data_IF_360269479955
#
_entry.id   IF_360269479955
#
_cell.length_a   1.000
_cell.length_b   1.000
_cell.length_c   1.000
_cell.angle_alpha   90.00
_cell.angle_beta   90.00
_cell.angle_gamma   90.00
#
_symmetry.space_group_name_H-M   'P 1'
#
loop_
_entity.id
_entity.type
_entity.pdbx_description
1 polymer ?
#
# COMPACT_ATOMS: atom_id res chain seq x y z
N UNK A 1 0.77 17.63 -15.73
CA UNK A 1 0.02 16.39 -15.58
C UNK A 1 -1.42 17.09 -14.35
N UNK A 2 -2.59 17.39 -14.91
CA UNK A 2 -3.46 17.73 -13.96
C UNK A 2 -3.66 16.33 -12.81
N UNK A 3 -4.74 16.41 -12.26
CA UNK A 3 -5.38 15.03 -11.14
C UNK A 3 -5.81 14.32 -11.94
N UNK A 4 -6.49 14.56 -13.03
CA UNK A 4 -7.46 14.24 -13.92
C UNK A 4 -6.44 12.94 -15.26
N UNK A 5 -5.57 13.51 -15.49
CA UNK A 5 -4.84 12.71 -16.49
C UNK A 5 -4.15 11.88 -15.81
N UNK A 6 -3.31 12.29 -13.80
CA UNK A 6 -2.62 11.21 -13.25
C UNK A 6 -4.04 10.11 -13.19
N UNK A 7 -4.93 10.27 -12.65
CA UNK A 7 -6.17 9.09 -12.68
C UNK A 7 -6.34 8.18 -13.79
N UNK A 8 -6.29 9.34 -14.67
CA UNK A 8 -6.31 8.15 -16.05
C UNK A 8 -5.12 7.21 -16.22
N UNK A 9 -3.95 7.74 -16.47
CA UNK A 9 -2.96 6.99 -16.37
C UNK A 9 -2.54 5.86 -15.36
N UNK A 10 -3.36 6.15 -13.56
CA UNK A 10 -3.25 5.11 -12.77
C UNK A 10 -4.22 4.36 -13.40
N UNK A 11 -5.22 4.00 -13.52
CA UNK A 11 -5.85 3.32 -14.03
C UNK A 11 -5.81 2.36 -15.28
N UNK A 12 -4.94 2.84 -16.40
CA UNK A 12 -4.53 2.62 -17.87
C UNK A 12 -3.60 1.62 -17.02
N UNK A 13 -2.39 1.85 -16.16
CA UNK A 13 -1.70 0.76 -15.52
C UNK A 13 -2.03 -0.36 -14.90
N UNK A 14 -3.28 0.34 -13.89
CA UNK A 14 -4.24 -0.88 -13.21
C UNK A 14 -4.98 -1.77 -14.31
N UNK A 15 -5.09 -1.55 -15.47
CA UNK A 15 -5.53 -2.64 -16.47
C UNK A 15 -4.60 -3.18 -17.00
N UNK A 16 -3.51 -2.69 -16.97
CA UNK A 16 -2.43 -3.24 -17.53
C UNK A 16 -1.72 -4.53 -16.65
N UNK A 17 -1.38 -3.98 -15.51
CA UNK A 17 -1.46 -4.86 -14.25
C UNK A 17 -2.41 -6.12 -14.38
N UNK A 18 -4.07 -5.88 -14.30
CA UNK A 18 -5.01 -6.96 -14.57
C UNK A 18 -4.52 -8.05 -15.66
N UNK A 19 -4.67 -7.04 -16.64
CA UNK A 19 -4.26 -7.66 -18.25
C UNK A 19 -2.92 -9.03 -17.81
N UNK A 20 -1.97 -8.45 -17.23
CA UNK A 20 -0.81 -9.09 -17.33
C UNK A 20 -0.72 -10.38 -15.95
N UNK A 21 -0.89 -9.53 -14.94
CA UNK A 21 -0.79 -10.67 -13.55
C UNK A 21 -2.02 -11.02 -13.17
N UNK A 22 -3.13 -10.30 -13.55
CA UNK A 22 -4.72 -11.04 -13.09
C UNK A 22 -5.50 -10.56 -11.79
N UNK A 23 -6.47 -11.45 -11.66
CA UNK A 23 -7.59 -10.79 -10.15
C UNK A 23 -6.19 -10.66 -8.93
N UNK A 24 -5.56 -12.17 -8.99
CA UNK A 24 -5.08 -12.72 -7.63
C UNK A 24 -3.75 -11.54 -7.30
N UNK A 25 -3.79 -10.29 -8.59
CA UNK A 25 -2.97 -9.18 -7.93
C UNK A 25 -3.02 -8.36 -6.43
N UNK A 26 -2.32 -8.01 -5.61
CA UNK A 26 -2.45 -7.62 -4.40
C UNK A 26 -2.47 -5.89 -4.09
N UNK A 27 -3.08 -5.44 -3.34
CA UNK A 27 -2.72 -4.13 -2.68
C UNK A 27 -1.76 -4.33 -1.31
N UNK A 28 -0.74 -4.10 -1.60
CA UNK A 28 0.35 -3.50 -0.40
C UNK A 28 -0.29 -1.93 0.65
N UNK A 29 -1.59 -2.68 1.41
CA UNK A 29 -2.37 -1.35 1.94
C UNK A 29 -1.71 -1.21 3.42
N UNK A 30 -1.74 -0.21 3.70
CA UNK A 30 -1.01 0.48 4.91
C UNK A 30 -2.06 0.76 6.18
N UNK A 31 -3.11 0.99 5.41
CA UNK A 31 -3.76 2.11 6.16
C UNK A 31 -3.89 3.73 5.76
N UNK A 32 -2.56 3.28 5.15
CA UNK A 32 -2.43 4.86 4.84
C UNK A 32 -2.80 5.67 3.72
N UNK A 33 -2.86 6.88 3.83
CA UNK A 33 -3.38 7.57 2.74
C UNK A 33 -3.01 7.55 0.90
N UNK A 34 -1.89 7.16 0.77
CA UNK A 34 -1.35 6.99 -0.67
C UNK A 34 -1.96 4.97 -1.30
N UNK A 35 -1.96 4.53 -0.06
CA UNK A 35 -2.28 3.15 -0.52
C UNK A 35 -3.38 2.71 -0.57
N UNK A 36 -4.52 3.95 0.17
CA UNK A 36 -5.79 3.92 0.22
C UNK A 36 -6.37 4.10 -0.99
N UNK A 37 -5.78 5.20 -2.14
CA UNK A 37 -5.86 5.45 -2.95
C UNK A 37 -5.95 4.47 -4.22
N UNK A 38 -4.83 4.10 -3.98
CA UNK A 38 -4.47 2.92 -4.79
C UNK A 38 -5.49 1.45 -4.36
N UNK A 39 -6.04 1.32 -3.22
CA UNK A 39 -6.33 0.16 -2.95
C UNK A 39 -8.39 0.27 -4.30
N UNK A 40 -8.57 1.68 -3.36
CA UNK A 40 -10.04 2.28 -4.51
C UNK A 40 -10.07 2.42 -6.32
N UNK A 41 -8.64 2.95 -6.62
CA UNK A 41 -8.85 2.66 -8.00
C UNK A 41 -8.64 1.10 -8.04
N UNK A 42 -8.08 0.29 -7.49
CA UNK A 42 -7.64 -0.78 -8.07
C UNK A 42 -8.84 -1.88 -7.92
N UNK A 43 -10.29 -1.69 -6.72
CA UNK A 43 -11.03 -2.15 -6.61
C UNK A 43 -12.25 -1.26 -7.47
N UNK A 44 -12.29 0.00 -8.06
CA UNK A 44 -12.89 -0.13 -9.62
C UNK A 44 -12.25 -1.06 -11.03
N UNK A 45 -11.11 -0.91 -10.94
CA UNK A 45 -10.92 -1.94 -12.48
C UNK A 45 -11.21 -3.38 -11.87
N UNK A 46 -10.95 -3.91 -10.94
CA UNK A 46 -11.66 -5.43 -10.50
C UNK A 46 -13.01 -5.12 -10.78
N UNK A 47 -13.71 -4.41 -9.98
CA UNK A 47 -15.25 -4.77 -9.99
C UNK A 47 -15.38 -4.45 -11.51
N UNK A 48 -14.98 -3.35 -12.46
CA UNK A 48 -15.34 -3.57 -13.89
C UNK A 48 -15.28 -5.10 -14.59
N UNK A 49 -14.17 -5.69 -14.30
CA UNK A 49 -13.86 -7.00 -15.16
C UNK A 49 -14.11 -8.39 -14.45
N UNK A 50 -14.27 -8.35 -12.87
CA UNK A 50 -14.81 -9.45 -12.35
C UNK A 50 -15.79 -8.71 -11.13
N UNK A 51 -16.85 -8.81 -11.45
CA UNK A 51 -17.83 -7.96 -10.86
C UNK A 51 -18.03 -9.14 -9.33
N UNK A 52 -18.36 -8.62 -8.12
CA UNK A 52 -18.40 -8.80 -7.16
C UNK A 52 -17.02 -10.07 -6.49
N UNK A 53 -15.86 -9.73 -6.95
CA UNK A 53 -14.56 -10.19 -6.34
C UNK A 53 -14.18 -9.19 -4.99
N UNK A 54 -13.95 -10.00 -4.36
CA UNK A 54 -12.95 -9.13 -3.02
C UNK A 54 -11.33 -8.67 -3.54
N UNK A 55 -11.29 -7.34 -3.15
CA UNK A 55 -10.20 -6.86 -3.61
C UNK A 55 -9.18 -7.55 -2.22
N UNK A 56 -8.08 -8.48 -2.78
CA UNK A 56 -6.93 -8.70 -2.15
C UNK A 56 -5.92 -7.57 -1.67
N UNK A 57 -5.79 -7.29 0.12
CA UNK A 57 -4.90 -6.51 0.23
C UNK A 57 -4.07 -7.09 1.48
N UNK A 58 -2.58 -6.83 1.33
CA UNK A 58 -1.66 -7.00 2.12
C UNK A 58 -1.13 -5.79 3.13
N UNK A 59 -1.75 -6.20 4.16
CA UNK A 59 -0.77 -5.52 5.44
C UNK A 59 0.32 -5.98 6.02
N UNK A 60 1.48 -5.34 6.13
CA UNK A 60 2.49 -5.40 7.00
C UNK A 60 2.49 -4.81 8.26
N UNK A 61 1.93 -5.81 9.37
CA UNK A 61 1.97 -5.25 11.09
C UNK A 61 2.86 -5.78 11.28
N UNK A 62 4.19 -4.55 11.94
CA UNK A 62 5.46 -4.72 12.14
C UNK A 62 5.58 -5.01 14.24
N UNK A 63 4.07 -5.11 14.29
CA UNK A 63 4.16 -5.03 15.72
C UNK A 63 4.74 -3.92 16.67
N UNK A 64 4.96 -2.76 15.61
CA UNK A 64 5.18 -1.00 16.29
C UNK A 64 4.59 0.03 15.82
N UNK A 65 3.32 -0.61 15.18
CA UNK A 65 1.94 0.35 15.15
C UNK A 65 1.55 0.95 15.66
N UNK A 66 0.95 2.42 15.55
CA UNK A 66 -0.22 2.78 16.37
C UNK A 66 -1.03 2.26 16.19
N UNK A 67 -2.06 2.48 17.66
CA UNK A 67 -3.22 1.78 17.05
C UNK A 67 -4.22 2.11 16.62
N UNK A 68 -4.78 3.30 16.61
CA UNK A 68 -5.11 4.01 15.52
C UNK A 68 -5.14 3.57 13.96
N UNK A 69 -4.21 3.34 13.51
CA UNK A 69 -3.61 2.41 12.25
C UNK A 69 -4.19 1.21 12.00
N UNK A 70 -3.87 0.39 13.62
CA UNK A 70 -4.71 -0.61 13.32
C UNK A 70 -6.02 -1.23 13.52
N UNK A 71 -6.91 -0.23 14.57
CA UNK A 71 -8.19 0.11 14.20
C UNK A 71 -8.58 0.37 12.96
N UNK A 72 -8.44 1.76 12.25
CA UNK A 72 -8.32 1.94 11.33
C UNK A 72 -8.39 1.20 9.81
N UNK A 73 -7.39 0.45 10.04
CA UNK A 73 -7.54 -0.95 9.25
C UNK A 73 -8.49 -2.23 9.43
N UNK A 74 -8.65 -2.28 10.24
CA UNK A 74 -9.60 -3.41 10.78
C UNK A 74 -10.91 -3.24 10.68
N UNK A 75 -11.36 -1.55 10.72
CA UNK A 75 -12.73 -0.82 10.63
C UNK A 75 -12.89 -1.31 8.91
N UNK A 76 -11.68 -0.41 8.50
CA UNK A 76 -12.34 -0.23 6.86
C UNK A 76 -12.30 -1.46 5.96
N UNK A 77 -11.08 -2.74 6.42
CA UNK A 77 -11.20 -3.86 6.15
C UNK A 77 -12.44 -4.45 6.24
N UNK A 78 -13.52 -4.73 7.43
CA UNK A 78 -14.84 -4.93 7.85
C UNK A 78 -15.52 -4.26 6.74
N UNK A 79 -15.66 -3.08 6.50
CA UNK A 79 -16.27 -2.28 5.80
C UNK A 79 -16.65 -2.51 4.19
N UNK A 80 -15.47 -2.62 3.85
CA UNK A 80 -15.34 -2.67 2.44
C UNK A 80 -15.16 -3.76 1.73
N UNK A 81 -15.13 -4.85 2.56
CA UNK A 81 -15.37 -6.22 2.69
C UNK A 81 -14.34 -6.59 1.69
N UNK A 82 -13.15 -6.56 2.34
CA UNK A 82 -11.55 -6.74 1.87
C UNK A 82 -10.99 -8.16 2.23
N UNK A 83 -10.16 -9.08 1.11
CA UNK A 83 -9.59 -10.03 1.50
C UNK A 83 -8.42 -9.70 1.83
N UNK A 84 -8.75 -9.38 3.45
CA UNK A 84 -7.12 -8.86 4.10
C UNK A 84 -6.15 -10.11 4.77
N UNK A 85 -5.05 -9.82 3.99
CA UNK A 85 -3.85 -10.74 4.83
C UNK A 85 -2.81 -9.72 6.09
N UNK A 86 -3.27 -10.17 7.04
CA UNK A 86 -2.16 -9.53 7.52
C UNK A 86 -0.90 -9.99 8.12
N UNK A 87 0.33 -9.75 7.65
CA UNK A 87 1.95 -10.28 7.44
C UNK A 87 2.68 -9.58 8.93
N UNK A 88 2.73 -10.82 9.61
CA UNK A 88 4.27 -10.03 10.85
C UNK A 88 5.38 -10.52 10.91
N UNK A 89 6.44 -10.00 11.28
CA UNK A 89 7.47 -10.76 11.29
C UNK A 89 7.85 -11.76 12.40
N UNK A 90 8.93 -12.54 11.73
CA UNK A 90 9.02 -13.54 12.58
C UNK A 90 10.37 -12.93 13.58
N UNK A 91 10.16 -12.40 14.65
CA UNK A 91 11.49 -11.89 15.43
C UNK A 91 10.40 -11.67 17.23
N UNK A 92 10.93 -11.84 18.21
CA UNK A 92 10.72 -11.28 19.78
C UNK A 92 11.32 -9.93 19.60
N UNK A 93 9.85 -8.82 19.47
CA UNK A 93 10.14 -7.74 19.69
C UNK A 93 10.45 -7.22 20.95
N UNK A 94 10.08 -8.28 21.77
CA UNK A 94 10.58 -7.84 23.40
C UNK A 94 11.87 -7.66 23.50
N UNK A 95 13.18 -8.10 22.89
CA UNK A 95 14.41 -8.42 22.53
C UNK A 95 15.25 -7.82 21.51
N UNK A 96 14.10 -7.73 20.42
CA UNK A 96 14.75 -6.74 19.20
C UNK A 96 15.07 -5.24 19.27
N UNK A 97 16.46 -5.03 18.89
CA UNK A 97 16.49 -3.52 19.10
C UNK A 97 16.31 -2.88 18.16
N UNK A 98 14.93 -2.54 18.29
CA UNK A 98 13.82 -1.26 17.80
C UNK A 98 14.89 0.18 17.41
N UNK A 99 14.57 0.15 16.13
CA UNK A 99 14.82 1.94 15.37
C UNK A 99 16.09 1.94 16.06
N UNK A 100 17.46 1.06 16.72
CA UNK A 100 18.67 1.55 16.62
C UNK A 100 19.84 1.61 15.40
N UNK A 101 19.29 0.52 14.69
CA UNK A 101 19.54 0.62 13.28
C UNK A 101 18.23 0.69 11.94
N UNK A 102 18.09 1.40 11.62
CA UNK A 102 16.55 2.08 10.78
C UNK A 102 16.84 1.20 9.54
N UNK A 103 18.26 1.22 8.71
CA UNK A 103 17.80 -0.24 7.55
C UNK A 103 17.73 -1.86 8.07
N UNK A 104 18.91 -2.33 9.01
CA UNK A 104 18.28 -3.38 9.57
C UNK A 104 16.42 -3.47 9.74
N UNK A 105 16.37 -2.65 10.84
CA UNK A 105 14.69 -3.03 11.45
C UNK A 105 13.95 -3.08 10.44
N UNK A 106 13.87 -2.12 9.52
CA UNK A 106 13.10 -2.14 8.10
C UNK A 106 13.66 -3.18 7.49
N UNK A 107 14.63 -4.11 6.88
CA UNK A 107 14.84 -5.27 6.41
C UNK A 107 14.44 -6.74 7.15
N UNK A 108 14.19 -6.77 8.65
CA UNK A 108 13.85 -7.75 8.87
C UNK A 108 12.16 -7.65 9.55
N UNK A 109 11.65 -6.22 9.27
CA UNK A 109 10.47 -5.88 10.18
C UNK A 109 9.91 -5.44 9.29
N UNK A 110 9.87 -5.73 7.92
CA UNK A 110 9.21 -4.84 6.54
C UNK A 110 9.86 -5.90 5.47
N UNK A 111 10.59 -5.93 5.23
CA UNK A 111 11.09 -6.59 3.78
C UNK A 111 11.05 -7.80 3.69
N UNK A 112 12.19 -8.45 4.87
CA UNK A 112 11.80 -9.81 4.74
C UNK A 112 10.47 -10.59 4.88
N UNK A 113 9.24 -10.37 6.02
CA UNK A 113 8.08 -10.62 6.36
C UNK A 113 7.43 -10.51 4.87
N UNK A 114 7.24 -9.23 3.84
CA UNK A 114 6.63 -9.14 3.06
C UNK A 114 6.97 -10.13 1.83
N UNK A 115 8.16 -9.96 1.39
CA UNK A 115 8.72 -11.24 0.28
C UNK A 115 8.62 -12.18 0.83
N UNK A 116 8.37 -13.04 1.93
CA UNK A 116 8.20 -14.01 2.34
C UNK A 116 6.52 -14.35 2.29
N UNK A 117 5.47 -13.69 2.38
CA UNK A 117 4.26 -13.52 2.54
C UNK A 117 3.58 -13.62 0.85
N UNK A 118 4.44 -12.53 0.67
CA UNK A 118 4.16 -12.52 -1.39
C UNK A 118 4.54 -14.25 -2.21
N UNK A 119 5.31 -14.80 -1.68
CA UNK A 119 5.70 -16.41 -1.94
C UNK A 119 4.97 -16.70 -1.65
N UNK A 120 4.63 -16.91 -0.54
CA UNK A 120 4.06 -18.10 0.49
C UNK A 120 2.34 -17.81 -0.55
N UNK A 121 1.95 -17.26 -0.60
CA UNK A 121 0.69 -16.56 -0.85
C UNK A 121 0.35 -16.43 -2.67
N UNK A 122 1.98 -16.84 -3.26
CA UNK A 122 2.13 -17.15 -4.73
C UNK A 122 1.30 -15.76 -5.42
N UNK A 123 1.49 -14.56 -5.01
CA UNK A 123 1.07 -13.17 -5.77
C UNK A 123 2.24 -13.33 -6.71
N UNK A 124 1.01 -12.73 -8.08
CA UNK A 124 2.34 -12.51 -9.10
C UNK A 124 3.11 -11.20 -9.04
N UNK A 125 1.55 -10.03 -8.74
CA UNK A 125 2.28 -8.63 -8.65
C UNK A 125 1.63 -7.85 -7.43
N UNK A 126 2.14 -6.95 -6.75
CA UNK A 126 1.96 -5.98 -5.49
C UNK A 126 2.16 -4.69 -6.09
N UNK A 127 0.39 -4.24 -5.96
CA UNK A 127 0.17 -2.17 -6.20
C UNK A 127 0.60 -2.04 -5.02
N UNK A 128 1.64 -0.78 -4.57
CA UNK A 128 2.15 -0.02 -3.93
C UNK A 128 1.54 1.67 -3.73
N UNK A 129 1.35 1.90 -2.91
CA UNK A 129 1.43 3.52 -2.81
C UNK A 129 2.77 4.53 -3.06
N UNK A 130 3.35 3.81 -3.61
CA UNK A 130 4.81 4.45 -3.54
C UNK A 130 4.16 5.80 -4.56
N UNK A 131 5.34 7.04 -4.33
CA UNK A 131 4.82 7.95 -5.00
C UNK A 131 6.33 8.54 -5.15
N UNK A 132 7.33 9.26 -6.27
CA UNK A 132 8.36 9.98 -6.94
C UNK A 132 8.56 11.06 -6.02
N UNK A 133 7.38 11.61 -5.48
CA UNK A 133 7.10 13.05 -4.78
C UNK A 133 7.32 12.78 -2.97
N UNK A 134 7.50 11.69 -2.75
CA UNK A 134 8.10 10.95 -1.48
C UNK A 134 9.65 11.63 -1.28
N UNK A 135 10.74 10.91 -2.20
CA UNK A 135 12.11 10.94 -2.27
C UNK A 135 12.30 10.86 -3.47
N UNK A 136 13.56 12.20 -3.55
CA UNK A 136 14.32 12.28 -4.88
C UNK A 136 14.45 10.93 -5.78
N UNK A 137 14.95 10.07 -4.99
CA UNK A 137 15.58 9.15 -5.70
C UNK A 137 14.86 8.07 -6.42
N UNK A 138 13.37 8.73 -6.34
CA UNK A 138 12.48 7.53 -6.58
C UNK A 138 11.91 8.42 -8.33
N UNK A 139 12.63 9.46 -8.53
CA UNK A 139 13.00 10.21 -9.87
C UNK A 139 12.86 9.30 -11.01
N UNK A 140 12.41 9.18 -11.99
CA UNK A 140 12.59 7.94 -13.01
C UNK A 140 12.82 6.95 -12.68
N UNK A 141 12.28 6.15 -11.67
CA UNK A 141 11.75 5.05 -11.80
C UNK A 141 10.76 4.28 -12.55
N UNK A 142 10.51 3.01 -13.07
CA UNK A 142 9.63 2.60 -13.74
C UNK A 142 8.63 2.40 -12.78
N UNK A 143 7.01 2.16 -13.08
CA UNK A 143 6.12 2.08 -12.50
C UNK A 143 5.89 0.71 -11.80
N UNK A 144 6.36 0.36 -13.05
CA UNK A 144 6.29 -1.73 -12.49
C UNK A 144 7.78 -2.05 -12.91
N UNK A 145 8.61 -2.88 -11.98
CA UNK A 145 9.70 -3.16 -11.37
C UNK A 145 9.56 -5.03 -10.97
N UNK A 146 10.53 -5.83 -11.35
CA UNK A 146 10.63 -7.13 -11.39
C UNK A 146 11.33 -7.08 -9.92
N UNK A 147 11.07 -8.12 -9.01
CA UNK A 147 11.41 -8.27 -7.97
C UNK A 147 12.20 -9.54 -7.96
N UNK A 148 12.19 -10.36 -8.90
CA UNK A 148 12.80 -11.70 -9.43
C UNK A 148 11.79 -13.02 -8.33
N UNK A 149 10.02 -13.00 -8.80
CA UNK A 149 9.20 -14.21 -8.33
C UNK A 149 8.45 -13.37 -7.99
N UNK A 150 7.61 -11.92 -8.15
CA UNK A 150 6.72 -10.90 -8.34
C UNK A 150 7.00 -9.80 -8.87
N UNK A 151 6.08 -9.29 -9.70
CA UNK A 151 6.13 -7.72 -9.84
C UNK A 151 5.49 -6.75 -8.51
N UNK A 152 6.26 -5.30 -8.59
CA UNK A 152 5.72 -4.44 -7.90
C UNK A 152 5.57 -3.37 -8.71
N UNK A 153 4.01 -2.94 -8.57
CA UNK A 153 3.56 -1.55 -8.95
C UNK A 153 3.36 -0.28 -8.57
N UNK A 154 4.37 0.58 -8.70
CA UNK A 154 3.71 2.07 -8.26
C UNK A 154 2.68 2.55 -9.39
N UNK A 155 1.16 2.31 -9.18
CA UNK A 155 0.71 3.05 -10.43
C UNK A 155 0.03 5.29 -9.91
N UNK A 156 0.19 4.89 -8.74
CA UNK A 156 0.69 6.76 -8.34
C UNK A 156 1.65 7.15 -8.48
N UNK A 157 2.87 6.96 -8.94
CA UNK A 157 4.20 7.15 -8.69
C UNK A 157 4.47 8.99 -8.98
N UNK A 158 3.77 9.25 -10.07
CA UNK A 158 3.43 10.49 -10.56
C UNK A 158 2.96 11.64 -10.10
N UNK A 159 1.64 10.95 -9.11
CA UNK A 159 0.69 11.78 -7.67
C UNK A 159 1.65 12.57 -6.62
N UNK A 160 1.28 14.63 -6.66
CA UNK A 160 1.75 14.68 -5.29
C UNK A 160 0.96 14.64 -3.87
N UNK A 161 1.64 14.62 -2.78
CA UNK A 161 0.65 14.73 -1.53
C UNK A 161 -0.47 15.68 -1.97
N UNK A 162 -0.57 16.31 -2.54
CA UNK A 162 -2.09 17.27 -3.04
C UNK A 162 -2.92 16.58 -3.14
N UNK A 163 -2.35 15.76 -4.38
CA UNK A 163 -3.48 14.95 -5.28
C UNK A 163 -3.99 13.73 -4.34
N UNK A 164 -2.94 13.53 -3.62
CA UNK A 164 -3.77 12.50 -3.12
C UNK A 164 -4.73 12.88 -1.86
N UNK A 165 -4.70 13.89 -1.40
CA UNK A 165 -6.04 14.82 -0.67
C UNK A 165 -7.16 15.21 -1.26
N UNK A 166 -6.23 15.61 -2.72
CA UNK A 166 -7.76 16.17 -3.24
C UNK A 166 -8.13 15.00 -3.84
N UNK A 167 -7.51 13.76 -4.13
CA UNK A 167 -8.52 12.64 -4.46
C UNK A 167 -9.68 12.06 -3.26
N UNK A 168 -9.05 12.20 -2.07
CA UNK A 168 -9.56 11.69 -0.59
C UNK A 168 -10.87 12.42 -0.69
N UNK A 169 -10.77 13.83 -0.33
CA UNK A 169 -11.92 14.55 -0.39
C UNK A 169 -12.94 14.52 -1.18
N UNK A 170 -12.29 15.02 -2.84
CA UNK A 170 -13.68 14.36 -3.75
C UNK A 170 -14.26 13.40 -3.73
N UNK A 171 -13.37 11.95 -3.52
CA UNK A 171 -14.38 10.99 -3.26
C UNK A 171 -14.91 10.29 -2.15
N UNK A 172 -14.92 11.05 -0.69
CA UNK A 172 -15.21 10.72 0.52
C UNK A 172 -14.65 9.76 1.12
N UNK A 173 -13.34 9.33 1.23
CA UNK A 173 -12.46 8.17 1.33
C UNK A 173 -12.17 8.42 3.00
N UNK A 174 -12.62 7.72 3.59
CA UNK A 174 -11.78 7.00 4.99
C UNK A 174 -10.26 7.69 4.96
N UNK A 175 -9.74 8.52 6.42
CA UNK A 175 -8.25 8.52 6.33
C UNK A 175 -8.03 8.14 8.60
N UNK A 176 -7.25 7.51 8.72
CA UNK A 176 -6.71 7.80 10.09
C UNK A 176 -6.61 8.93 10.92
N UNK A 177 -7.12 8.71 11.96
CA UNK A 177 -7.17 10.24 12.91
C UNK A 177 -6.35 10.97 12.99
N UNK A 178 -4.70 9.85 12.79
CA UNK A 178 -3.39 10.53 13.11
C UNK A 178 -3.24 11.43 12.05
N UNK A 179 -3.69 11.53 10.57
CA UNK A 179 -3.69 12.66 10.10
C UNK A 179 -4.09 13.88 10.65
N UNK A 180 -4.97 14.05 11.07
CA UNK A 180 -5.99 15.03 12.30
C UNK A 180 -5.52 15.62 13.19
N UNK A 181 -4.48 14.74 13.72
CA UNK A 181 -3.37 14.84 14.53
C UNK A 181 -1.61 15.87 14.19
N UNK A 182 -1.75 15.98 12.85
CA UNK A 182 -0.67 16.47 11.72
C UNK A 182 0.16 15.91 11.87
N UNK A 183 0.13 14.18 11.57
CA UNK A 183 1.28 12.84 11.12
C UNK A 183 0.82 13.46 9.38
N UNK A 184 2.00 13.16 8.64
CA UNK A 184 1.70 13.40 7.46
C UNK A 184 2.26 11.86 6.37
N UNK A 185 2.44 10.85 7.27
CA UNK A 185 3.02 9.70 7.08
C UNK A 185 2.53 8.58 8.02
N UNK A 186 1.91 7.46 7.94
CA UNK A 186 1.82 6.16 9.32
C UNK A 186 2.76 5.41 8.94
N UNK A 187 4.07 5.81 9.38
CA UNK A 187 5.30 4.41 10.06
C UNK A 187 4.81 3.85 10.94
N UNK A 188 5.94 3.11 12.03
CA UNK A 188 6.15 2.70 13.34
C UNK A 188 6.19 3.72 13.85
N UNK A 189 5.80 3.69 15.09
CA UNK A 189 5.62 3.97 16.04
C UNK A 189 7.25 5.02 16.60
N UNK A 190 8.26 3.70 17.06
CA UNK A 190 9.54 4.38 17.15
C UNK A 190 9.88 5.16 15.92
N UNK A 191 9.82 5.32 14.60
CA UNK A 191 10.02 6.31 13.43
C UNK A 191 9.61 7.36 13.26
N UNK A 192 8.54 8.35 14.18
CA UNK A 192 7.44 9.01 13.91
C UNK A 192 7.45 9.83 15.04
#
# INVERSE_FOLDING_TARGET
MTLAEKKDLSLRRMKEALDRFGPETAVGWTGGKDSTVVLVLWWRVLAEAFPGAAVRALNLDTGCKFPEVLEFRDRIARLWGLDLRVVRPDVDLNRYPLAADPLSCCRDLKIIPLNRAVAELGLPALLTGVRADENPDRAGRPWLEDYGGHSRAAPILEWTELDVWTFHVREELPWCSLYDQGYRSLGCMPCK
#
